data_IF_812215446911
#
_entry.id   IF_812215446911
#
_cell.length_a   1.000
_cell.length_b   1.000
_cell.length_c   1.000
_cell.angle_alpha   90.00
_cell.angle_beta   90.00
_cell.angle_gamma   90.00
#
_symmetry.space_group_name_H-M   'P 1'
#
loop_
_entity.id
_entity.type
_entity.pdbx_description
1 polymer ?
#
# COMPACT_ATOMS: atom_id res chain seq x y z
N UNK A 1 -26.50 8.02 -12.27
CA UNK A 1 -26.14 8.85 -11.01
C UNK A 1 -26.34 8.19 -10.25
N UNK A 2 -25.62 7.72 -8.88
CA UNK A 2 -25.89 7.94 -7.61
C UNK A 2 -25.89 8.93 -6.86
N UNK A 3 -26.85 9.12 -5.80
CA UNK A 3 -26.76 10.56 -5.16
C UNK A 3 -26.02 10.41 -4.27
N UNK A 4 -25.41 11.72 -3.36
CA UNK A 4 -24.22 11.60 -2.49
C UNK A 4 -24.80 11.12 -0.89
N UNK A 5 -26.13 10.93 -0.66
CA UNK A 5 -26.65 9.90 0.37
C UNK A 5 -26.39 8.49 0.12
N UNK A 6 -27.12 7.93 -1.15
CA UNK A 6 -26.62 6.55 -1.67
C UNK A 6 -24.81 6.35 -1.34
N UNK A 7 -24.57 7.05 -1.70
CA UNK A 7 -22.65 7.14 -1.66
C UNK A 7 -22.61 6.48 -0.51
N UNK A 8 -22.85 7.69 0.67
CA UNK A 8 -22.27 7.61 1.43
C UNK A 8 -22.53 6.81 2.62
N UNK A 9 -24.04 6.24 2.24
CA UNK A 9 -24.65 4.83 2.88
C UNK A 9 -23.67 3.54 2.23
N UNK A 10 -23.33 3.42 0.98
CA UNK A 10 -22.62 2.43 0.61
C UNK A 10 -21.13 2.15 1.06
N UNK A 11 -20.68 3.58 0.75
CA UNK A 11 -18.98 3.76 1.32
C UNK A 11 -19.04 3.20 3.01
N UNK A 12 -20.28 3.27 3.99
CA UNK A 12 -19.79 2.79 5.01
C UNK A 12 -20.61 1.60 5.11
N UNK A 13 -21.46 0.87 4.36
CA UNK A 13 -21.63 -0.41 4.68
C UNK A 13 -20.32 -0.96 4.62
N UNK A 14 -19.73 -1.07 3.05
CA UNK A 14 -18.84 -1.93 2.74
C UNK A 14 -17.38 -1.39 4.31
N UNK A 15 -17.13 -0.44 4.28
CA UNK A 15 -16.32 -0.02 5.37
C UNK A 15 -16.61 -1.03 6.93
N UNK A 16 -18.51 -1.12 7.38
CA UNK A 16 -18.62 -1.85 8.35
C UNK A 16 -18.36 -3.35 8.00
N UNK A 17 -18.48 -3.97 6.84
CA UNK A 17 -18.59 -5.34 6.01
C UNK A 17 -17.19 -5.70 6.50
N UNK A 18 -16.10 -4.87 5.84
CA UNK A 18 -14.88 -4.96 6.13
C UNK A 18 -13.65 -5.51 7.08
N UNK A 19 -14.88 -4.31 8.11
CA UNK A 19 -14.10 -4.45 9.91
C UNK A 19 -14.59 -5.65 10.19
N UNK A 20 -16.39 -6.34 10.24
CA UNK A 20 -16.70 -7.36 10.98
C UNK A 20 -15.97 -8.80 9.88
N UNK A 21 -15.22 -8.76 9.02
CA UNK A 21 -14.28 -9.81 8.18
C UNK A 21 -13.24 -9.90 9.46
N UNK A 22 -12.31 -8.46 9.29
CA UNK A 22 -11.21 -8.20 10.85
C UNK A 22 -11.89 -8.86 11.70
N UNK A 23 -12.60 -8.31 12.75
CA UNK A 23 -13.28 -9.09 14.09
C UNK A 23 -13.30 -10.78 13.69
N UNK A 24 -13.75 -11.23 12.68
CA UNK A 24 -13.97 -12.77 12.84
C UNK A 24 -12.51 -13.44 12.41
N UNK A 25 -11.56 -12.73 12.08
CA UNK A 25 -10.09 -13.42 11.59
C UNK A 25 -9.57 -13.10 13.00
N UNK A 26 -9.59 -12.37 13.76
CA UNK A 26 -9.09 -11.70 15.39
C UNK A 26 -10.07 -13.11 16.41
N UNK A 27 -10.94 -13.33 16.07
CA UNK A 27 -11.75 -14.68 16.79
C UNK A 27 -11.15 -15.83 16.37
N UNK A 28 -10.76 -15.96 15.28
CA UNK A 28 -10.18 -17.75 15.01
C UNK A 28 -8.88 -17.87 15.76
N UNK A 29 -8.78 -19.49 16.08
CA UNK A 29 -7.62 -19.84 16.64
C UNK A 29 -6.37 -19.85 16.49
N UNK A 30 -6.16 -19.46 14.86
CA UNK A 30 -4.90 -19.46 14.59
C UNK A 30 -4.56 -17.73 14.86
N UNK A 31 -5.00 -17.04 15.58
CA UNK A 31 -4.99 -15.49 15.98
C UNK A 31 -3.28 -14.75 15.90
N UNK A 32 -3.06 -14.45 15.21
CA UNK A 32 -1.74 -13.36 14.66
C UNK A 32 -2.61 -12.62 15.03
N UNK A 33 -2.20 -11.27 15.75
CA UNK A 33 -2.10 -9.70 16.35
C UNK A 33 -2.59 -9.75 15.09
N UNK A 34 -3.54 -8.97 14.18
CA UNK A 34 -3.96 -8.44 13.63
C UNK A 34 -2.86 -6.94 13.53
N UNK A 35 -2.54 -6.89 12.56
CA UNK A 35 -1.69 -5.99 12.09
C UNK A 35 -2.52 -4.45 12.59
N UNK A 36 -2.54 -3.29 13.76
CA UNK A 36 -3.39 -2.43 13.82
C UNK A 36 -3.48 -1.62 12.45
N UNK A 37 -4.69 -1.38 12.41
CA UNK A 37 -5.42 -0.70 11.40
C UNK A 37 -5.84 0.68 11.38
N UNK A 38 -6.79 1.65 10.55
CA UNK A 38 -7.44 2.67 10.88
C UNK A 38 -8.85 2.96 11.16
N UNK A 39 -9.54 3.13 12.35
CA UNK A 39 -10.67 2.71 12.08
C UNK A 39 -11.51 4.15 11.94
N UNK A 40 -10.96 5.03 11.41
CA UNK A 40 -11.94 6.34 11.13
C UNK A 40 -11.96 5.92 9.25
N UNK A 41 -13.48 6.30 8.86
CA UNK A 41 -13.58 5.96 7.60
C UNK A 41 -13.34 6.99 6.37
N UNK A 42 -13.17 8.17 7.20
CA UNK A 42 -12.78 9.15 6.45
C UNK A 42 -11.31 9.00 5.59
N UNK A 43 -10.30 8.31 6.39
CA UNK A 43 -9.24 7.98 5.69
C UNK A 43 -9.22 7.03 4.54
N UNK A 44 -10.09 6.14 4.62
CA UNK A 44 -10.40 4.73 3.87
C UNK A 44 -10.87 5.84 2.70
N UNK A 45 -11.95 6.98 2.67
CA UNK A 45 -12.53 7.35 1.54
C UNK A 45 -11.34 8.60 0.60
N UNK A 46 -10.49 8.91 1.60
CA UNK A 46 -8.87 9.36 0.75
C UNK A 46 -8.30 8.71 -0.15
N UNK A 47 -7.99 7.35 0.56
CA UNK A 47 -7.41 6.38 -0.01
C UNK A 47 -8.48 5.96 -1.89
N UNK A 48 -9.62 6.05 -1.70
CA UNK A 48 -10.38 5.37 -2.44
C UNK A 48 -10.56 7.01 -3.26
N UNK A 49 -10.14 7.53 -3.01
CA UNK A 49 -10.70 9.16 -3.82
C UNK A 49 -9.26 9.49 -4.82
N UNK A 50 -8.48 8.75 -3.90
CA UNK A 50 -6.99 9.36 -4.47
C UNK A 50 -6.79 7.85 -5.68
N UNK A 51 -7.19 7.08 -5.12
CA UNK A 51 -6.99 5.71 -6.31
C UNK A 51 -7.99 5.89 -7.95
N UNK A 52 -9.40 6.53 -7.60
CA UNK A 52 -10.41 7.02 -8.67
C UNK A 52 -9.73 8.40 -9.77
N UNK A 53 -8.85 8.89 -8.83
CA UNK A 53 -8.41 9.75 -9.73
C UNK A 53 -6.91 9.72 -10.60
N UNK A 54 -6.11 8.95 -9.67
CA UNK A 54 -4.51 8.93 -10.66
C UNK A 54 -4.77 7.56 -11.29
N UNK A 55 -3.44 7.37 -12.05
CA UNK A 55 -3.02 6.50 -13.05
C UNK A 55 -2.32 4.96 -12.04
N UNK A 56 -1.13 6.25 -11.35
CA UNK A 56 -0.27 5.49 -10.94
C UNK A 56 -0.22 5.02 -9.46
N UNK A 57 -0.66 4.09 -8.30
CA UNK A 57 -0.39 4.60 -7.79
C UNK A 57 1.45 3.95 -6.84
N UNK A 58 1.81 4.91 -5.73
CA UNK A 58 3.05 4.14 -5.41
C UNK A 58 3.19 3.74 -4.09
N UNK A 59 3.82 2.71 -3.52
CA UNK A 59 3.56 2.29 -2.59
C UNK A 59 5.06 2.52 -1.87
N UNK A 60 5.46 3.27 -0.54
CA UNK A 60 6.62 3.43 -0.60
C UNK A 60 6.73 2.86 1.15
N UNK A 61 8.03 1.82 0.91
CA UNK A 61 8.35 0.67 1.66
C UNK A 61 9.78 0.89 2.61
N UNK A 62 9.73 0.47 3.85
CA UNK A 62 11.32 0.64 4.25
C UNK A 62 11.81 -0.59 3.75
N UNK A 63 13.19 -0.33 3.51
CA UNK A 63 14.08 -1.11 2.93
C UNK A 63 14.76 -2.28 3.63
N UNK A 64 14.37 -1.80 5.16
CA UNK A 64 15.44 -2.61 5.84
C UNK A 64 14.02 -4.31 6.28
N UNK A 65 12.92 -3.44 6.33
CA UNK A 65 11.95 -5.30 6.05
C UNK A 65 10.72 -4.44 4.75
N UNK A 66 10.82 -5.01 3.70
CA UNK A 66 10.07 -4.59 2.52
C UNK A 66 8.77 -5.52 2.76
N UNK A 67 9.26 -6.52 2.76
CA UNK A 67 7.81 -7.43 2.88
C UNK A 67 6.81 -7.09 3.91
N UNK A 68 7.30 -6.44 5.25
CA UNK A 68 6.41 -6.53 6.29
C UNK A 68 5.53 -5.30 5.82
N UNK A 69 6.01 -4.43 4.67
CA UNK A 69 5.88 -2.61 4.77
C UNK A 69 4.35 -3.00 3.25
N UNK A 70 5.22 -3.94 2.29
CA UNK A 70 4.47 -3.92 1.38
C UNK A 70 3.00 -4.78 1.39
N UNK A 71 1.93 -3.95 1.01
CA UNK A 71 0.60 -4.40 0.61
C UNK A 71 0.19 -5.18 -0.56
N UNK A 72 -0.08 -6.54 -0.31
CA UNK A 72 0.01 -7.27 -1.68
C UNK A 72 -1.27 -7.05 -1.66
N UNK A 73 -2.66 -6.67 -0.82
CA UNK A 73 -4.19 -6.47 -1.13
C UNK A 73 -4.26 -5.39 -1.96
N UNK A 74 -3.62 -4.34 -1.32
CA UNK A 74 -3.56 -3.10 -2.26
C UNK A 74 -2.95 -3.20 -3.67
N UNK A 75 -2.33 -3.51 -3.96
CA UNK A 75 -1.57 -4.02 -5.34
C UNK A 75 -2.48 -4.83 -6.10
N UNK A 76 -3.26 -5.62 -5.72
CA UNK A 76 -4.22 -6.73 -6.03
C UNK A 76 -5.29 -5.80 -6.39
N UNK A 77 -6.11 -4.69 -5.03
CA UNK A 77 -7.21 -3.97 -5.52
C UNK A 77 -7.01 -2.65 -6.62
N UNK A 78 -5.58 -1.92 -6.63
CA UNK A 78 -5.40 -0.89 -7.96
C UNK A 78 -5.76 -2.35 -9.09
N UNK A 79 -5.34 -3.74 -9.45
CA UNK A 79 -5.73 -4.54 -10.62
C UNK A 79 -7.02 -4.57 -10.74
N UNK A 80 -7.52 -4.42 -9.58
CA UNK A 80 -9.15 -5.08 -9.98
C UNK A 80 -9.96 -3.63 -10.26
N UNK A 81 -9.55 -2.19 -10.38
CA UNK A 81 -10.29 -0.92 -11.00
C UNK A 81 -10.54 -0.95 -12.58
N UNK A 82 -11.34 -0.01 -12.82
CA UNK A 82 -11.29 -0.06 -13.89
C UNK A 82 -11.09 1.84 -14.26
N UNK A 83 -10.31 1.96 -15.56
CA UNK A 83 -9.28 1.18 -15.87
C UNK A 83 -8.11 0.76 -14.59
N UNK A 84 -7.66 -0.66 -14.85
CA UNK A 84 -6.56 -0.94 -13.64
C UNK A 84 -5.35 0.04 -13.44
N UNK A 85 -4.54 0.53 -12.56
CA UNK A 85 -4.01 1.10 -12.07
C UNK A 85 -2.75 0.32 -11.87
N UNK A 86 -1.46 1.09 -12.71
CA UNK A 86 0.06 0.51 -12.45
C UNK A 86 -0.31 0.87 -10.34
N UNK A 87 0.62 0.11 -10.14
CA UNK A 87 1.52 0.25 -8.87
C UNK A 87 3.05 0.46 -8.69
N UNK A 88 3.53 0.50 -8.40
CA UNK A 88 4.95 0.62 -8.09
C UNK A 88 5.65 1.13 -7.11
N UNK A 89 6.51 -0.10 -6.25
CA UNK A 89 6.83 0.16 -5.31
C UNK A 89 8.51 1.13 -5.03
N UNK A 90 8.19 1.91 -4.37
CA UNK A 90 9.47 2.62 -3.71
C UNK A 90 10.31 1.90 -2.25
N UNK A 91 11.11 1.55 -2.39
CA UNK A 91 11.96 0.68 -1.31
C UNK A 91 12.77 1.79 -1.22
N UNK A 92 12.11 2.70 0.34
CA UNK A 92 12.90 4.05 0.74
C UNK A 92 14.09 3.23 1.46
N UNK A 93 15.31 4.18 2.28
CA UNK A 93 16.33 3.84 2.61
C UNK A 93 17.48 2.73 2.34
N UNK A 94 17.14 2.45 1.23
CA UNK A 94 17.92 1.85 0.19
C UNK A 94 19.59 1.98 0.26
N UNK A 95 20.16 2.91 1.02
CA UNK A 95 21.45 2.96 1.60
C UNK A 95 21.92 2.40 2.84
N UNK A 96 20.74 1.46 3.62
CA UNK A 96 20.78 0.43 4.57
C UNK A 96 21.24 -0.61 3.21
N UNK A 97 20.86 -0.88 2.08
CA UNK A 97 21.09 -2.10 1.76
C UNK A 97 22.33 -2.33 0.91
N UNK A 98 23.08 -3.31 0.93
CA UNK A 98 23.99 -3.65 -0.38
C UNK A 98 23.88 -3.28 -1.51
N UNK A 99 24.20 -3.43 -2.64
CA UNK A 99 24.01 -3.68 -3.83
C UNK A 99 23.20 -5.29 -4.56
N UNK A 100 23.95 -6.44 -3.82
CA UNK A 100 23.56 -7.34 -3.74
C UNK A 100 22.04 -7.55 -3.18
N UNK A 101 21.88 -7.07 -1.98
CA UNK A 101 20.96 -6.95 -1.28
C UNK A 101 19.67 -6.43 -2.48
N UNK A 102 19.87 -5.76 -3.02
CA UNK A 102 18.55 -4.63 -3.66
C UNK A 102 19.03 -5.55 -5.02
N UNK A 103 19.44 -5.95 -5.39
CA UNK A 103 19.32 -7.08 -6.46
C UNK A 103 18.36 -8.28 -6.24
N UNK A 104 18.96 -8.92 -5.28
CA UNK A 104 18.03 -10.13 -4.35
C UNK A 104 16.21 -9.58 -4.13
N UNK A 105 16.28 -8.47 -4.04
CA UNK A 105 15.21 -7.81 -3.83
C UNK A 105 14.04 -7.34 -4.98
N UNK A 106 14.73 -6.82 -6.03
CA UNK A 106 14.62 -6.44 -7.34
C UNK A 106 14.35 -7.80 -7.96
N UNK A 107 14.99 -8.83 -7.79
CA UNK A 107 14.23 -10.04 -8.53
C UNK A 107 13.17 -10.86 -7.68
N UNK A 108 13.11 -10.51 -6.45
CA UNK A 108 12.03 -10.87 -5.57
C UNK A 108 10.57 -10.36 -6.17
N UNK A 109 10.50 -9.17 -6.05
CA UNK A 109 9.44 -8.16 -6.74
C UNK A 109 9.21 -8.57 -8.24
N UNK A 110 9.49 -8.71 -8.80
CA UNK A 110 9.87 -9.07 -10.17
C UNK A 110 9.18 -10.69 -10.70
N UNK A 111 9.00 -11.64 -9.59
CA UNK A 111 8.73 -12.52 -9.75
C UNK A 111 6.79 -12.17 -9.27
N UNK A 112 7.04 -11.42 -8.45
CA UNK A 112 5.77 -11.04 -7.64
C UNK A 112 4.54 -9.94 -8.93
N UNK A 113 5.69 -9.84 -10.02
CA UNK A 113 4.77 -9.22 -10.15
C UNK A 113 4.50 -7.36 -10.54
N UNK A 114 5.50 -7.33 -9.18
CA UNK A 114 5.49 -5.78 -8.86
C UNK A 114 7.00 -5.25 -8.90
N UNK A 115 7.24 -3.49 -9.84
CA UNK A 115 7.63 -3.45 -10.46
C UNK A 115 8.38 -1.81 -9.33
N UNK A 116 9.41 -2.45 -8.84
CA UNK A 116 9.81 -1.81 -7.39
C UNK A 116 11.17 -0.67 -8.28
N UNK A 117 11.39 0.41 -7.37
CA UNK A 117 12.42 1.43 -7.45
C UNK A 117 13.22 1.38 -6.17
N UNK A 118 14.43 1.49 -6.10
CA UNK A 118 15.39 1.69 -4.85
C UNK A 118 15.78 3.58 -4.70
N UNK A 119 15.36 4.45 -3.28
CA UNK A 119 15.33 5.33 -3.09
C UNK A 119 16.35 5.52 -1.93
N UNK A 120 16.76 6.53 -1.63
CA UNK A 120 17.30 6.94 -0.89
C UNK A 120 17.06 8.75 -0.13
N UNK A 121 15.52 8.63 0.20
CA UNK A 121 15.50 10.19 0.64
C UNK A 121 16.57 10.90 1.90
N UNK A 122 17.36 9.96 2.66
CA UNK A 122 18.69 10.51 3.30
C UNK A 122 19.63 11.17 2.12
N UNK A 123 20.05 10.60 1.60
CA UNK A 123 20.97 11.10 0.45
C UNK A 123 20.74 11.92 -0.71
N UNK A 124 19.15 11.76 -1.26
CA UNK A 124 18.84 12.54 -1.83
C UNK A 124 18.74 13.99 -1.17
N UNK A 125 18.46 14.19 0.72
CA UNK A 125 18.41 15.22 0.79
C UNK A 125 19.48 16.05 1.46
N UNK A 126 20.58 15.24 1.15
CA UNK A 126 21.90 15.95 1.35
C UNK A 126 22.46 16.01 -0.17
N UNK A 127 21.80 15.69 -0.96
CA UNK A 127 22.51 16.80 -2.42
C UNK A 127 21.45 18.02 -2.31
N UNK A 128 20.24 18.16 -1.66
CA UNK A 128 19.92 19.63 -2.15
C UNK A 128 20.07 20.01 -1.39
N UNK A 129 20.87 19.95 0.18
CA UNK A 129 21.27 20.56 1.18
C UNK A 129 22.60 21.04 0.84
N UNK A 130 23.20 20.72 0.10
CA UNK A 130 24.48 20.76 -0.42
C UNK A 130 24.58 22.17 -1.77
N UNK A 131 23.04 22.33 -2.32
CA UNK A 131 22.59 23.49 -3.25
C UNK A 131 22.37 24.24 -3.20
#
# INVERSE_FOLDING_TARGET
SMTKRELDRAEREAFLDWRRGIAALEESDDARRVTPFEKNLEVWRQLWRVLERSDVLVQIVDGRNPLFYVSEDLSSYCTELEPPRECILVVNKSDYLAPAQRRIWRNYFKRKGLRCIFFSAFNEQEIIDEK
#
